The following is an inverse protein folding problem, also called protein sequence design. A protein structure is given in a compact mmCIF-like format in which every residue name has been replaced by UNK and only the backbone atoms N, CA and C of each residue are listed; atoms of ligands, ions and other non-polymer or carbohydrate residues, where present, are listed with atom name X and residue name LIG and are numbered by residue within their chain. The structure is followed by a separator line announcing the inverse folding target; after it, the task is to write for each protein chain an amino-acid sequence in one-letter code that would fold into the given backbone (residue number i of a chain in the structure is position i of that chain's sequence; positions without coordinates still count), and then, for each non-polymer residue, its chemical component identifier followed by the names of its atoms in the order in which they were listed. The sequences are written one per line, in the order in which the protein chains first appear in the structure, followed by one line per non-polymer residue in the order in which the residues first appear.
data_IF_397768875739
#
_entry.id   IF_397768875739
#
_cell.length_a   1.000
_cell.length_b   1.000
_cell.length_c   1.000
_cell.angle_alpha   90.00
_cell.angle_beta   90.00
_cell.angle_gamma   90.00
#
_symmetry.space_group_name_H-M   'P 1'
#
loop_
_entity.id
_entity.type
_entity.pdbx_description
1 polymer ?
#
# COMPACT_ATOMS: atom_id res chain seq x y z
N UNK A 1 1.53 9.24 -14.80
CA UNK A 1 2.00 10.41 -14.35
C UNK A 1 1.81 10.85 -13.22
N UNK A 2 0.66 10.30 -12.44
CA UNK A 2 -0.19 10.22 -11.11
C UNK A 2 1.08 9.74 -9.82
N UNK A 3 1.75 9.02 -9.88
CA UNK A 3 2.61 8.49 -9.27
C UNK A 3 3.81 9.40 -8.84
N UNK A 4 4.91 10.22 -9.85
CA UNK A 4 5.59 10.81 -9.83
C UNK A 4 5.29 12.05 -9.08
N UNK A 5 3.89 12.51 -9.01
CA UNK A 5 3.34 13.69 -8.08
C UNK A 5 2.75 13.41 -6.74
N UNK A 6 2.33 12.22 -6.87
CA UNK A 6 2.56 11.78 -5.26
C UNK A 6 3.35 11.64 -4.46
N UNK A 7 4.45 11.01 -5.14
CA UNK A 7 6.10 10.90 -4.70
C UNK A 7 6.34 12.58 -4.15
N UNK A 8 6.65 13.81 -4.70
CA UNK A 8 6.98 15.06 -4.87
C UNK A 8 6.06 15.64 -3.75
N UNK A 9 4.31 15.24 -3.82
CA UNK A 9 3.96 15.84 -2.62
C UNK A 9 4.25 15.16 -1.27
N UNK A 10 4.43 13.88 -1.03
CA UNK A 10 5.25 13.27 0.24
C UNK A 10 6.55 13.81 0.77
N UNK A 11 7.15 14.14 -0.20
CA UNK A 11 8.72 14.86 -0.05
C UNK A 11 8.69 15.76 0.66
N UNK A 12 7.92 16.92 -0.23
CA UNK A 12 7.60 18.25 0.17
C UNK A 12 6.90 18.41 1.52
N UNK A 13 5.80 17.27 2.02
CA UNK A 13 5.14 17.51 3.49
C UNK A 13 6.03 16.98 4.39
N UNK A 14 6.45 15.43 4.68
CA UNK A 14 7.83 15.62 5.29
C UNK A 14 8.58 16.43 5.38
N UNK A 15 9.62 17.02 4.13
CA UNK A 15 10.32 18.00 4.65
C UNK A 15 10.11 19.22 5.98
N UNK A 16 8.52 19.68 5.44
CA UNK A 16 7.99 20.79 6.07
C UNK A 16 7.62 20.42 7.59
N UNK A 17 7.36 18.61 8.15
CA UNK A 17 6.81 18.20 9.57
C UNK A 17 8.60 18.24 9.91
N UNK A 18 9.52 17.51 9.04
CA UNK A 18 11.36 18.26 10.21
C UNK A 18 11.65 19.13 9.98
N UNK A 19 11.18 20.44 9.36
CA UNK A 19 11.70 21.69 9.97
C UNK A 19 10.51 22.29 10.97
N UNK A 20 9.56 21.69 11.34
CA UNK A 20 8.50 22.28 12.52
C UNK A 20 8.58 23.32 12.51
N UNK A 21 8.33 24.60 11.26
CA UNK A 21 8.03 25.98 11.42
C UNK A 21 7.96 26.35 9.56
N UNK A 22 6.95 27.30 9.90
CA UNK A 22 6.55 28.00 8.57
C UNK A 22 7.33 28.06 7.18
N UNK A 23 7.20 27.19 6.29
CA UNK A 23 8.54 27.00 5.39
C UNK A 23 8.45 27.72 3.76
N UNK A 24 8.32 28.26 3.08
CA UNK A 24 8.10 28.70 1.71
C UNK A 24 9.20 27.54 0.47
N UNK A 25 8.64 27.94 -0.78
CA UNK A 25 9.41 27.00 -1.32
C UNK A 25 10.75 27.52 -1.99
N UNK A 26 11.56 28.64 -1.74
CA UNK A 26 12.68 28.74 -1.38
C UNK A 26 13.94 27.93 -0.86
N UNK A 27 13.14 27.70 0.43
CA UNK A 27 13.97 27.21 1.37
C UNK A 27 13.57 25.72 1.13
N UNK A 28 12.55 24.98 0.68
CA UNK A 28 12.23 23.56 0.39
C UNK A 28 13.20 23.51 -0.89
N UNK A 29 13.36 24.14 -1.51
CA UNK A 29 13.99 23.90 -3.07
C UNK A 29 15.52 23.65 -2.31
N UNK A 30 16.02 23.97 -1.57
CA UNK A 30 17.26 24.21 -0.99
C UNK A 30 17.91 22.78 0.03
N UNK A 31 16.22 22.53 -0.05
CA UNK A 31 16.34 21.15 1.16
C UNK A 31 16.23 20.10 0.15
N UNK A 32 15.58 19.52 -0.81
CA UNK A 32 15.15 18.68 -1.65
C UNK A 32 15.54 18.79 -2.63
N UNK A 33 17.01 20.06 -3.54
CA UNK A 33 17.21 19.91 -4.62
C UNK A 33 16.39 20.31 -5.72
N UNK A 34 14.86 20.21 -5.46
CA UNK A 34 13.79 21.03 -6.19
C UNK A 34 13.63 21.99 -7.32
N UNK A 35 13.02 22.50 -8.10
CA UNK A 35 13.39 23.99 -8.61
C UNK A 35 11.94 24.51 -8.04
N UNK A 36 12.34 25.26 -7.62
CA UNK A 36 11.10 26.25 -6.25
C UNK A 36 10.04 26.86 -7.19
N UNK A 37 9.90 26.70 -8.66
CA UNK A 37 8.72 27.36 -9.21
C UNK A 37 8.09 26.07 -9.26
N UNK A 38 8.06 24.67 -9.30
CA UNK A 38 7.44 23.26 -8.85
C UNK A 38 7.01 23.48 -7.80
N UNK A 39 7.79 23.27 -6.52
CA UNK A 39 7.25 23.10 -4.97
C UNK A 39 6.24 24.50 -5.06
N UNK A 40 6.69 26.01 -5.34
CA UNK A 40 5.32 26.76 -5.35
C UNK A 40 4.08 26.69 -5.73
N UNK A 41 4.02 25.54 -7.00
CA UNK A 41 2.76 25.10 -7.42
C UNK A 41 2.50 23.98 -6.60
N UNK A 42 3.25 22.67 -6.42
CA UNK A 42 2.55 21.61 -5.64
C UNK A 42 2.69 22.26 -3.87
N UNK A 43 2.74 23.73 -3.23
CA UNK A 43 2.55 23.99 -2.17
C UNK A 43 1.13 24.73 -2.05
N UNK A 44 0.81 25.12 -3.51
CA UNK A 44 -0.71 25.86 -3.51
C UNK A 44 -1.58 24.64 -3.33
N UNK A 45 -1.24 23.49 -4.28
CA UNK A 45 -2.16 22.23 -4.71
C UNK A 45 -2.47 21.65 -3.39
N UNK A 46 -1.41 21.81 -2.20
CA UNK A 46 -1.84 20.90 -1.08
C UNK A 46 -2.39 21.94 0.17
N UNK A 47 -2.08 23.49 -0.13
CA UNK A 47 -3.09 24.29 0.65
C UNK A 47 -4.36 23.94 0.08
N UNK A 48 -4.79 24.21 -0.96
CA UNK A 48 -5.92 23.71 -1.71
C UNK A 48 -6.96 22.42 -1.01
N UNK A 49 -5.57 21.34 -1.09
CA UNK A 49 -6.32 20.25 -0.44
C UNK A 49 -6.43 20.26 1.20
N UNK A 50 -5.99 21.39 1.86
CA UNK A 50 -6.05 21.49 3.20
C UNK A 50 -5.30 20.97 4.19
N UNK A 51 -3.79 20.16 3.60
CA UNK A 51 -2.95 19.71 4.36
C UNK A 51 -2.24 21.09 4.73
N UNK A 52 -1.80 21.36 4.24
CA UNK A 52 -1.13 22.84 4.54
C UNK A 52 -2.43 24.30 4.75
N UNK A 53 -1.51 25.17 5.59
CA UNK A 53 -2.52 26.09 5.84
C UNK A 53 -1.15 27.54 6.16
N UNK A 54 -1.39 28.40 5.61
CA UNK A 54 -0.44 29.66 4.94
C UNK A 54 -0.39 30.56 6.79
N UNK A 55 0.85 30.91 6.61
CA UNK A 55 1.28 31.75 7.99
C UNK A 55 1.97 32.78 7.59
N UNK A 56 0.79 33.75 7.44
CA UNK A 56 0.96 35.50 7.20
C UNK A 56 1.69 35.02 5.85
N UNK A 57 3.02 35.91 5.98
CA UNK A 57 4.29 36.18 5.24
C UNK A 57 5.41 34.95 5.42
N UNK A 58 5.51 34.04 6.15
CA UNK A 58 6.36 33.09 6.76
C UNK A 58 6.40 31.82 6.19
N UNK A 59 5.38 31.56 5.26
CA UNK A 59 5.50 30.47 4.52
C UNK A 59 4.12 29.60 4.85
N UNK A 60 3.86 28.30 4.70
CA UNK A 60 3.36 27.20 5.24
C UNK A 60 3.37 26.55 6.84
N UNK A 61 2.76 26.35 7.04
CA UNK A 61 2.42 25.07 8.00
C UNK A 61 1.74 23.67 7.64
N UNK A 62 1.83 22.63 7.82
CA UNK A 62 1.19 21.31 8.15
C UNK A 62 0.00 21.66 8.67
N UNK A 63 -1.24 21.29 8.73
CA UNK A 63 -2.42 20.83 9.30
C UNK A 63 -2.44 19.70 10.02
N UNK A 64 -3.07 19.41 11.10
CA UNK A 64 -3.97 17.85 11.69
C UNK A 64 -4.09 17.76 10.49
N UNK A 65 -4.50 17.71 9.39
CA UNK A 65 -5.19 16.93 8.63
C UNK A 65 -3.97 16.42 7.76
N UNK A 66 -2.92 17.33 7.54
CA UNK A 66 -1.63 17.06 6.76
C UNK A 66 -0.71 16.07 7.48
N UNK A 67 -0.76 16.14 8.91
CA UNK A 67 -0.14 14.96 9.70
C UNK A 67 -0.61 13.61 9.53
N UNK A 68 -1.98 14.16 9.86
CA UNK A 68 -2.81 12.21 9.11
C UNK A 68 -2.53 11.68 8.43
N UNK A 69 -2.30 12.63 6.96
CA UNK A 69 -2.04 12.39 5.47
C UNK A 69 -0.64 11.69 5.59
N UNK A 70 0.34 12.08 6.02
CA UNK A 70 1.71 11.75 6.17
C UNK A 70 1.90 10.34 6.65
N UNK A 71 1.24 10.53 8.13
CA UNK A 71 1.32 8.93 9.17
C UNK A 71 0.58 7.57 7.81
N UNK A 72 -0.43 7.96 7.07
CA UNK A 72 -1.11 7.00 6.42
C UNK A 72 -0.37 6.75 5.44
N UNK A 73 0.30 7.70 4.43
CA UNK A 73 1.44 7.72 3.35
C UNK A 73 2.42 6.68 3.66
N UNK A 74 3.01 6.92 5.22
CA UNK A 74 4.13 6.22 5.71
C UNK A 74 4.00 4.80 6.07
N UNK A 75 2.79 4.43 6.59
CA UNK A 75 2.05 3.52 6.59
C UNK A 75 2.02 2.24 5.90
N UNK A 76 1.19 2.66 4.65
CA UNK A 76 1.15 2.56 2.82
C UNK A 76 2.13 2.18 2.68
N UNK A 77 2.90 3.34 2.66
CA UNK A 77 5.18 3.14 2.42
C UNK A 77 5.47 2.04 2.87
N UNK A 78 5.55 1.37 3.76
CA UNK A 78 5.97 0.91 4.51
C UNK A 78 5.40 -0.92 4.52
N UNK A 79 4.12 -0.91 4.38
CA UNK A 79 2.99 -2.16 3.88
C UNK A 79 4.01 -2.07 2.40
N UNK A 80 3.64 -1.43 1.50
CA UNK A 80 4.02 -1.40 0.21
C UNK A 80 5.42 -1.97 0.23
N UNK A 81 6.51 -1.64 1.01
CA UNK A 81 7.99 -2.07 1.09
C UNK A 81 8.14 -3.64 1.50
N UNK A 82 7.34 -4.02 2.71
CA UNK A 82 7.44 -5.22 3.12
C UNK A 82 6.94 -5.89 2.42
N UNK A 83 5.75 -5.91 1.69
CA UNK A 83 5.02 -6.39 0.62
C UNK A 83 6.12 -7.17 -0.91
N UNK A 84 6.73 -5.97 -0.83
CA UNK A 84 8.07 -5.91 -2.01
C UNK A 84 8.90 -6.94 -1.89
N UNK A 85 9.52 -6.67 -0.27
CA UNK A 85 10.57 -7.65 0.29
C UNK A 85 10.35 -9.14 0.39
N UNK A 86 8.76 -9.02 0.41
CA UNK A 86 8.40 -10.86 0.27
C UNK A 86 8.13 -11.31 -1.12
N UNK A 87 7.89 -10.42 -2.09
CA UNK A 87 7.78 -10.79 -3.14
C UNK A 87 9.29 -11.13 -3.63
N UNK A 88 10.47 -10.27 -3.76
CA UNK A 88 11.77 -10.56 -4.08
C UNK A 88 12.07 -11.97 -3.27
N UNK A 89 12.26 -11.98 -1.90
CA UNK A 89 12.55 -13.07 -1.08
C UNK A 89 11.63 -15.12 -1.83
N UNK A 90 10.66 -14.48 -2.35
CA UNK A 90 9.48 -14.66 -2.69
C UNK A 90 10.00 -15.99 -4.84
N UNK A 91 11.00 -14.84 -5.23
CA UNK A 91 11.29 -14.42 -6.33
C UNK A 91 12.35 -15.29 -6.56
N UNK A 92 13.36 -15.45 -4.88
CA UNK A 92 14.82 -16.23 -5.35
C UNK A 92 14.47 -17.69 -5.06
N UNK A 93 14.74 -18.58 -6.38
CA UNK A 93 14.75 -19.65 -6.15
C UNK A 93 15.78 -20.85 -4.81
N UNK A 94 15.56 -20.14 -3.54
CA UNK A 94 16.34 -20.65 -2.77
C UNK A 94 15.71 -21.64 -1.68
N UNK A 95 16.14 -22.51 -1.24
CA UNK A 95 15.23 -23.21 -0.28
C UNK A 95 14.51 -22.14 0.95
N UNK A 96 15.93 -21.36 1.48
CA UNK A 96 15.44 -20.47 2.25
C UNK A 96 14.55 -19.55 2.21
N UNK A 97 14.30 -19.03 0.78
CA UNK A 97 13.40 -18.10 0.26
C UNK A 97 11.95 -18.48 0.14
N UNK A 98 11.79 -20.10 -0.07
CA UNK A 98 10.82 -20.87 0.16
C UNK A 98 9.85 -20.95 1.77
N UNK A 99 11.02 -21.30 2.43
CA UNK A 99 10.86 -20.95 4.14
C UNK A 99 10.51 -19.71 4.35
N UNK A 100 10.34 -18.45 4.12
CA UNK A 100 10.24 -17.39 4.48
C UNK A 100 9.01 -16.91 3.42
N UNK A 101 8.03 -17.48 2.77
CA UNK A 101 7.50 -17.34 2.00
C UNK A 101 6.28 -18.00 2.96
N UNK A 102 6.43 -19.38 2.76
CA UNK A 102 5.72 -20.14 4.01
C UNK A 102 5.32 -19.62 5.39
N UNK A 103 6.46 -19.08 5.63
CA UNK A 103 6.45 -18.75 7.53
C UNK A 103 5.05 -17.27 7.00
N UNK A 104 5.38 -16.71 5.83
CA UNK A 104 4.93 -15.13 6.27
C UNK A 104 3.58 -15.44 5.75
N UNK A 105 3.04 -16.77 5.18
CA UNK A 105 1.89 -17.48 4.53
C UNK A 105 1.36 -17.79 5.89
N UNK A 106 1.72 -18.90 6.79
CA UNK A 106 1.13 -19.31 8.22
C UNK A 106 0.62 -17.78 9.09
N UNK A 107 1.92 -16.82 9.00
CA UNK A 107 1.05 -15.79 9.67
C UNK A 107 0.01 -15.07 9.49
N UNK A 108 -0.62 -15.63 7.84
CA UNK A 108 -1.34 -14.21 7.57
C UNK A 108 -2.96 -14.91 7.06
N UNK A 109 -2.42 -16.12 7.19
CA UNK A 109 -3.48 -17.02 6.45
C UNK A 109 -4.91 -16.62 7.29
N UNK A 110 -4.61 -16.85 8.68
CA UNK A 110 -5.31 -17.51 9.88
C UNK A 110 -6.14 -15.75 10.43
N UNK A 111 -5.70 -14.77 9.67
CA UNK A 111 -6.39 -13.08 10.11
C UNK A 111 -7.03 -13.29 8.71
N UNK A 112 -6.80 -13.39 7.60
CA UNK A 112 -7.44 -13.26 6.00
C UNK A 112 -9.00 -14.28 6.19
N UNK A 113 -8.61 -15.59 6.54
CA UNK A 113 -9.51 -16.00 6.58
C UNK A 113 -10.69 -15.95 7.97
N UNK A 114 -10.13 -16.09 8.77
CA UNK A 114 -10.90 -14.89 9.71
C UNK A 114 -11.88 -13.59 9.31
N UNK A 115 -11.01 -13.09 8.61
CA UNK A 115 -11.69 -11.44 8.48
C UNK A 115 -12.93 -11.42 7.07
N UNK A 116 -12.06 -13.42 6.65
CA UNK A 116 -13.33 -13.52 5.08
C UNK A 116 -14.50 -13.62 6.04
N UNK A 117 -14.35 -14.67 7.04
CA UNK A 117 -15.41 -15.49 7.35
C UNK A 117 -16.29 -14.52 7.97
N UNK A 118 -15.95 -13.34 8.42
CA UNK A 118 -16.94 -12.94 9.36
C UNK A 118 -17.49 -11.33 8.54
N UNK A 119 -17.20 -11.34 6.86
CA UNK A 119 -17.39 -10.50 6.34
C UNK A 119 -18.27 -11.17 4.75
N UNK A 120 -18.41 -12.33 4.50
CA UNK A 120 -18.16 -12.92 3.08
C UNK A 120 -19.97 -12.90 2.98
N UNK A 121 -20.32 -12.65 1.81
CA UNK A 121 -21.73 -12.75 1.77
C UNK A 121 -21.40 -13.98 0.92
N UNK A 122 -23.23 -14.62 0.89
CA UNK A 122 -23.67 -15.92 0.29
C UNK A 122 -23.01 -16.52 -1.11
N UNK A 123 -23.15 -14.92 -1.79
CA UNK A 123 -22.86 -15.52 -3.10
C UNK A 123 -21.09 -15.35 -3.54
N UNK A 124 -20.21 -15.07 -2.65
CA UNK A 124 -19.01 -15.41 -2.48
C UNK A 124 -18.50 -15.98 -1.94
N UNK A 125 -19.59 -17.23 -0.79
CA UNK A 125 -19.12 -17.71 -0.27
C UNK A 125 -19.02 -18.96 -1.98
N UNK A 126 -20.16 -18.85 -2.68
CA UNK A 126 -20.30 -20.06 -3.52
C UNK A 126 -19.41 -20.33 -4.34
N UNK A 127 -18.63 -18.79 -4.75
CA UNK A 127 -17.24 -18.99 -5.63
C UNK A 127 -16.26 -19.42 -5.25
N UNK A 128 -16.06 -19.19 -3.79
CA UNK A 128 -15.05 -20.18 -3.05
C UNK A 128 -15.40 -21.58 -2.54
N UNK A 129 -16.56 -22.36 -2.34
CA UNK A 129 -16.75 -23.35 -2.81
C UNK A 129 -16.71 -23.84 -4.26
N UNK A 130 -17.31 -23.63 -5.29
CA UNK A 130 -16.70 -23.73 -7.19
C UNK A 130 -14.86 -23.72 -7.12
N UNK A 131 -13.92 -22.92 -6.59
CA UNK A 131 -12.50 -23.06 -6.98
C UNK A 131 -12.16 -24.35 -5.89
N UNK A 132 -12.59 -24.32 -4.44
CA UNK A 132 -12.27 -25.81 -4.02
C UNK A 132 -12.78 -26.74 -4.64
N UNK A 133 -14.05 -26.90 -5.34
CA UNK A 133 -14.72 -28.29 -6.01
C UNK A 133 -13.69 -28.15 -7.51
N UNK A 134 -13.11 -27.14 -7.28
CA UNK A 134 -12.19 -27.10 -9.05
C UNK A 134 -10.82 -27.62 -8.76
N UNK A 135 -10.11 -27.29 -8.10
CA UNK A 135 -9.02 -28.10 -7.23
C UNK A 135 -9.15 -29.41 -6.59
N UNK A 136 -10.31 -29.45 -6.05
CA UNK A 136 -9.89 -31.29 -6.02
C UNK A 136 -10.40 -32.09 -7.29
N UNK A 137 -10.95 -31.43 -8.33
CA UNK A 137 -11.16 -32.42 -9.97
C UNK A 137 -9.57 -32.07 -10.42
N UNK A 138 -8.72 -30.97 -10.11
CA UNK A 138 -7.47 -31.12 -10.91
C UNK A 138 -6.33 -32.01 -10.22
N UNK A 139 -6.61 -32.60 -8.91
CA UNK A 139 -6.07 -33.42 -7.93
C UNK A 139 -5.95 -34.89 -8.54
N UNK A 140 -7.68 -35.24 -8.51
CA UNK A 140 -8.24 -36.58 -8.53
C UNK A 140 -7.47 -36.74 -10.12
N UNK A 141 -7.48 -35.55 -10.89
CA UNK A 141 -7.24 -36.36 -12.44
C UNK A 141 -5.36 -36.15 -12.95
N UNK A 142 -4.40 -36.04 -11.58
CA UNK A 142 -3.20 -36.06 -11.48
C UNK A 142 -2.86 -34.75 -11.89
N UNK A 143 -3.51 -33.89 -12.03
CA UNK A 143 -2.99 -32.36 -12.08
C UNK A 143 -2.19 -32.03 -11.03
N UNK A 144 -1.46 -30.94 -11.29
CA UNK A 144 -0.73 -30.59 -9.72
C UNK A 144 -1.44 -29.35 -8.68
N UNK A 145 -2.68 -28.94 -9.74
CA UNK A 145 -3.57 -27.72 -8.84
C UNK A 145 -3.59 -26.76 -7.94
N UNK A 146 -2.43 -26.21 -8.98
CA UNK A 146 -1.46 -25.17 -8.87
C UNK A 146 -2.41 -23.61 -8.84
N UNK A 147 -3.09 -23.50 -9.95
CA UNK A 147 -3.54 -22.51 -10.18
C UNK A 147 -4.73 -22.29 -9.49
N UNK A 148 -5.68 -23.51 -9.65
CA UNK A 148 -6.69 -23.27 -8.28
C UNK A 148 -6.45 -23.22 -6.48
N UNK A 149 -5.14 -23.28 -6.48
CA UNK A 149 -5.12 -23.11 -4.69
C UNK A 149 -4.44 -22.19 -5.04
N UNK A 150 -4.24 -21.35 -5.93
CA UNK A 150 -3.62 -19.99 -6.01
C UNK A 150 -4.61 -18.84 -6.12
N UNK A 151 -5.55 -19.38 -6.86
CA UNK A 151 -7.33 -18.68 -7.14
C UNK A 151 -7.62 -18.67 -5.83
N UNK A 152 -7.71 -19.40 -5.23
CA UNK A 152 -8.68 -19.63 -3.75
C UNK A 152 -8.56 -18.87 -2.37
N UNK A 153 -6.75 -19.24 -2.55
CA UNK A 153 -5.84 -18.30 -1.48
C UNK A 153 -5.87 -16.81 -2.27
N UNK A 154 -5.94 -16.50 -3.29
CA UNK A 154 -5.86 -14.89 -3.77
C UNK A 154 -7.85 -14.49 -3.36
N UNK A 155 -8.79 -15.34 -3.55
CA UNK A 155 -9.67 -14.85 -3.25
C UNK A 155 -10.21 -15.41 -2.09
N UNK A 156 -9.77 -15.46 -0.91
CA UNK A 156 -9.68 -15.18 0.60
C UNK A 156 -8.87 -14.05 1.00
N UNK A 157 -8.02 -13.74 0.36
CA UNK A 157 -7.07 -12.19 0.35
C UNK A 157 -8.11 -11.50 0.26
N UNK A 158 -9.14 -11.30 -0.81
CA UNK A 158 -9.93 -10.05 -1.44
C UNK A 158 -10.64 -9.93 -0.63
N UNK A 159 -11.50 -11.02 -0.02
CA UNK A 159 -12.92 -11.22 0.95
C UNK A 159 -12.32 -10.72 2.19
N UNK A 160 -11.35 -10.81 2.48
CA UNK A 160 -10.85 -10.22 4.21
C UNK A 160 -10.65 -8.79 4.27
N UNK A 161 -11.38 -7.88 3.27
CA UNK A 161 -10.92 -6.34 3.35
C UNK A 161 -9.65 -6.19 3.06
N UNK A 162 -8.39 -7.08 2.94
CA UNK A 162 -7.05 -6.51 2.67
C UNK A 162 -7.57 -5.83 1.78
N UNK A 163 -6.93 -4.18 1.69
CA UNK A 163 -6.53 -3.49 0.24
C UNK A 163 -5.41 -3.63 -0.12
N UNK A 164 -5.33 -5.27 -0.39
CA UNK A 164 -4.64 -5.70 -1.36
C UNK A 164 -5.31 -5.28 -2.94
N UNK A 165 -6.00 -4.21 -3.38
CA UNK A 165 -6.56 -4.39 -4.56
C UNK A 165 -5.41 -4.46 -5.55
N UNK A 166 -5.10 -6.19 -6.00
CA UNK A 166 -4.77 -6.26 -7.01
C UNK A 166 -5.24 -6.25 -8.34
N UNK A 167 -5.21 -4.37 -8.81
CA UNK A 167 -5.89 -4.15 -9.76
C UNK A 167 -5.87 -4.91 -11.47
N UNK A 168 -7.22 -5.63 -11.72
CA UNK A 168 -7.32 -6.07 -13.09
C UNK A 168 -7.44 -4.43 -13.95
#
# INVERSE_FOLDING_TARGET
MAGKKRNSSFEILTAMQDLNTPAGALQLAQILHLPSASIGRELLELEKAGLLVKVQNKGRILTPQGERFLEEERSRREKMKAANELIEAASMETESGLEDILLVRKLLEGYAAEACAERIEPKELQKLKDLQADYLYAIRHGRAGSEEDLAFHLKIAHLSGSHLSCGC
#
